data_IF_266271128788
#
_entry.id   IF_266271128788
#
_cell.length_a   1.000
_cell.length_b   1.000
_cell.length_c   1.000
_cell.angle_alpha   90.00
_cell.angle_beta   90.00
_cell.angle_gamma   90.00
#
_symmetry.space_group_name_H-M   'P 1'
#
loop_
_entity.id
_entity.type
_entity.pdbx_description
1 polymer ?
#
# COMPACT_ATOMS: atom_id res chain seq x y z
N UNK A 1 4.29 21.64 -1.94
CA UNK A 1 2.35 20.71 -1.27
C UNK A 1 3.27 19.64 -0.86
N UNK A 2 1.87 19.15 0.45
CA UNK A 2 2.06 17.24 0.44
C UNK A 2 1.60 16.79 -0.20
N UNK A 3 2.14 15.44 -0.37
CA UNK A 3 1.76 14.50 -1.34
C UNK A 3 0.69 13.13 -0.69
N UNK A 4 -0.60 13.86 -0.43
CA UNK A 4 -1.10 13.02 0.52
C UNK A 4 -2.40 11.93 -0.35
N UNK A 5 -2.50 12.19 -1.70
CA UNK A 5 -3.52 11.09 -2.56
C UNK A 5 -2.83 9.88 -2.62
N UNK A 6 -3.91 8.95 -2.49
CA UNK A 6 -3.40 7.36 -2.61
C UNK A 6 -2.42 7.63 -3.50
N UNK A 7 -2.95 7.62 -5.10
CA UNK A 7 -1.81 7.55 -6.05
C UNK A 7 -0.66 8.39 -5.82
N UNK A 8 -0.02 9.44 -4.86
CA UNK A 8 0.96 9.71 -4.70
C UNK A 8 1.57 8.79 -3.93
N UNK A 9 1.03 8.57 -2.06
CA UNK A 9 1.39 7.67 -1.64
C UNK A 9 1.95 6.41 -2.00
N UNK A 10 1.38 5.82 -3.39
CA UNK A 10 1.61 4.60 -3.93
C UNK A 10 3.15 5.23 -4.90
N UNK A 11 3.13 5.89 -5.30
CA UNK A 11 4.11 6.39 -6.18
C UNK A 11 5.37 6.44 -5.22
N UNK A 12 5.37 6.82 -3.79
CA UNK A 12 6.20 6.82 -3.09
C UNK A 12 6.94 5.86 -2.39
N UNK A 13 6.18 4.37 -2.74
CA UNK A 13 6.49 2.79 -2.43
C UNK A 13 5.58 2.69 -1.02
N UNK A 14 5.19 4.02 -0.31
CA UNK A 14 4.49 3.62 1.01
C UNK A 14 3.82 2.44 1.19
N UNK A 15 2.64 2.75 0.42
CA UNK A 15 2.05 1.48 0.33
C UNK A 15 1.85 0.25 -0.89
N UNK A 16 1.33 -0.95 -1.02
CA UNK A 16 1.44 -1.82 -1.79
C UNK A 16 0.56 -1.33 -3.28
N UNK A 17 -0.72 -0.97 -2.76
CA UNK A 17 -2.05 -1.04 -3.27
C UNK A 17 -2.90 0.01 -3.14
N UNK A 18 -4.27 0.39 -3.88
CA UNK A 18 -4.85 1.33 -4.27
C UNK A 18 -6.24 0.01 -3.66
N UNK A 19 -7.01 0.53 -3.28
CA UNK A 19 -8.36 -0.14 -3.16
C UNK A 19 -9.50 1.09 -4.00
N UNK A 20 -10.06 0.25 -5.29
CA UNK A 20 -10.54 1.19 -5.92
C UNK A 20 -12.36 1.37 -5.15
N UNK A 21 -12.83 2.76 -4.92
CA UNK A 21 -14.25 2.91 -4.33
C UNK A 21 -15.30 2.68 -5.30
N UNK A 22 -16.02 1.84 -5.08
CA UNK A 22 -17.74 2.16 -5.60
C UNK A 22 -17.59 3.52 -6.60
N UNK A 23 -18.91 3.39 -7.48
CA UNK A 23 -18.74 4.63 -8.03
C UNK A 23 -19.77 5.65 -7.56
N UNK A 24 -19.29 7.05 -7.08
CA UNK A 24 -18.92 7.87 -6.34
C UNK A 24 -19.23 7.94 -5.12
N UNK A 25 -18.22 6.71 -4.18
CA UNK A 25 -17.92 6.84 -3.47
C UNK A 25 -18.12 5.40 -2.27
N UNK A 26 -17.43 5.60 -1.42
CA UNK A 26 -17.49 4.41 -0.49
C UNK A 26 -18.77 3.95 0.62
N UNK A 27 -18.99 5.58 0.60
CA UNK A 27 -20.48 6.00 1.29
C UNK A 27 -21.97 5.75 0.65
N UNK A 28 -21.84 5.13 -0.38
CA UNK A 28 -22.98 5.36 -1.22
C UNK A 28 -23.29 3.70 -1.41
N UNK A 29 -22.30 3.40 -1.16
CA UNK A 29 -22.41 1.54 -1.12
C UNK A 29 -21.40 0.93 -0.61
N UNK A 30 -21.99 0.85 0.45
CA UNK A 30 -21.08 0.35 2.02
C UNK A 30 -20.64 -1.41 1.14
N UNK A 31 -21.61 -2.17 0.61
CA UNK A 31 -21.79 -3.62 0.73
C UNK A 31 -20.63 -3.62 -0.71
N UNK A 32 -20.49 -3.08 -1.66
CA UNK A 32 -19.78 -2.88 -2.65
C UNK A 32 -18.22 -2.83 -2.26
N UNK A 33 -18.33 -1.45 -1.48
CA UNK A 33 -16.88 -1.07 -0.51
C UNK A 33 -16.42 -2.08 0.25
N UNK A 34 -17.20 -2.81 0.79
CA UNK A 34 -16.55 -3.95 1.83
C UNK A 34 -16.15 -4.86 1.08
N UNK A 35 -16.94 -5.70 -0.08
CA UNK A 35 -16.64 -6.66 -1.18
C UNK A 35 -15.13 -6.09 -1.89
N UNK A 36 -15.07 -5.27 -2.06
CA UNK A 36 -13.55 -4.95 -2.91
C UNK A 36 -12.68 -4.96 -1.83
N UNK A 37 -12.27 -4.03 -0.40
CA UNK A 37 -11.38 -4.38 0.35
C UNK A 37 -11.35 -5.71 0.48
N UNK A 38 -12.46 -6.46 1.12
CA UNK A 38 -12.09 -7.88 1.03
C UNK A 38 -11.43 -8.55 -0.07
N UNK A 39 -11.63 -8.15 -1.45
CA UNK A 39 -10.97 -9.08 -1.93
C UNK A 39 -9.48 -8.99 -2.17
N UNK A 40 -9.03 -7.66 -1.81
CA UNK A 40 -7.45 -7.44 -1.62
C UNK A 40 -7.17 -7.90 -0.27
N UNK A 41 -7.76 -7.86 0.97
CA UNK A 41 -6.96 -8.07 1.77
C UNK A 41 -7.09 -9.91 1.94
N UNK A 42 -7.94 -10.74 0.81
CA UNK A 42 -7.90 -12.04 0.77
C UNK A 42 -6.47 -12.24 0.33
N UNK A 43 -6.41 -11.58 -1.04
CA UNK A 43 -4.94 -11.42 -1.69
C UNK A 43 -4.14 -11.23 -1.33
N UNK A 44 -3.91 -10.66 -0.54
CA UNK A 44 -2.77 -10.32 0.23
C UNK A 44 -2.01 -11.25 1.28
N UNK A 45 -3.72 -11.49 2.24
CA UNK A 45 -3.39 -12.47 3.44
C UNK A 45 -3.23 -13.55 2.91
N UNK A 46 -3.27 -14.38 1.64
CA UNK A 46 -3.04 -15.67 1.13
C UNK A 46 -1.42 -15.63 0.76
N UNK A 47 -0.93 -14.53 0.42
CA UNK A 47 0.49 -14.34 -0.22
C UNK A 47 1.28 -14.51 1.42
N UNK A 48 0.87 -13.70 2.32
CA UNK A 48 1.38 -13.88 3.48
C UNK A 48 1.32 -15.31 3.89
N UNK A 49 0.16 -15.76 4.20
CA UNK A 49 0.21 -17.47 5.00
C UNK A 49 1.01 -18.42 4.06
N UNK A 50 1.86 -18.03 3.43
CA UNK A 50 2.67 -19.17 2.52
C UNK A 50 4.34 -18.69 3.50
N UNK A 51 4.10 -17.73 4.10
CA UNK A 51 5.68 -17.37 4.93
C UNK A 51 5.59 -17.55 6.22
N UNK A 52 7.01 -17.89 6.91
CA UNK A 52 7.41 -18.39 7.62
C UNK A 52 7.01 -16.95 8.75
N UNK A 53 7.22 -17.44 9.94
CA UNK A 53 7.26 -16.41 11.17
C UNK A 53 8.43 -15.62 10.99
N UNK A 54 9.64 -16.11 10.98
CA UNK A 54 10.85 -15.49 10.42
C UNK A 54 11.09 -14.62 8.99
N UNK A 55 10.52 -15.30 8.23
CA UNK A 55 10.25 -14.71 6.81
C UNK A 55 9.69 -13.15 7.28
N UNK A 56 7.72 -13.57 7.75
CA UNK A 56 7.07 -12.28 7.88
C UNK A 56 7.99 -11.38 8.90
N UNK A 57 8.68 -11.59 9.23
CA UNK A 57 9.73 -10.32 10.38
C UNK A 57 11.03 -9.40 9.52
N UNK A 58 11.49 -10.54 8.98
CA UNK A 58 12.62 -9.98 7.98
C UNK A 58 12.22 -9.38 6.86
N UNK A 59 11.03 -9.47 6.23
CA UNK A 59 10.26 -8.85 4.96
C UNK A 59 9.55 -7.42 5.70
N UNK A 60 8.77 -7.58 6.73
CA UNK A 60 9.10 -5.86 7.58
C UNK A 60 9.86 -5.45 7.77
N UNK A 61 10.88 -5.51 8.09
CA UNK A 61 12.41 -5.09 8.25
C UNK A 61 12.43 -4.42 7.18
N UNK A 62 12.62 -5.28 6.19
CA UNK A 62 13.31 -4.96 4.31
C UNK A 62 12.12 -3.67 4.70
N UNK A 63 10.74 -3.84 4.37
CA UNK A 63 9.70 -2.89 3.57
C UNK A 63 10.20 -1.82 4.69
N UNK A 64 10.27 -1.59 5.87
CA UNK A 64 10.22 0.04 6.69
C UNK A 64 11.57 0.58 5.80
N UNK A 65 12.72 0.17 6.50
CA UNK A 65 13.57 0.12 5.85
C UNK A 65 14.21 0.90 4.13
N UNK A 66 12.96 0.41 3.16
CA UNK A 66 12.65 0.82 1.69
C UNK A 66 12.09 2.05 2.15
N UNK A 67 11.16 2.11 2.55
CA UNK A 67 10.17 2.82 2.60
C UNK A 67 11.04 4.67 2.93
N UNK A 68 11.13 5.36 1.61
CA UNK A 68 11.41 6.67 1.62
C UNK A 68 13.16 6.79 1.47
N UNK A 69 13.83 5.52 0.81
CA UNK A 69 15.44 4.98 0.33
C UNK A 69 14.98 5.33 -1.16
N UNK A 70 14.09 5.51 -1.95
CA UNK A 70 13.67 5.19 -3.51
C UNK A 70 13.51 6.92 -3.54
N UNK A 71 13.20 7.65 -2.75
CA UNK A 71 12.86 9.03 -3.24
C UNK A 71 14.20 10.04 -2.50
N UNK A 72 14.79 9.27 -1.75
CA UNK A 72 16.31 9.95 -1.22
C UNK A 72 17.35 9.15 -2.37
N UNK A 73 17.17 8.79 -3.27
CA UNK A 73 18.24 8.31 -4.34
C UNK A 73 18.02 9.14 -5.74
N UNK A 74 16.24 9.46 -5.56
CA UNK A 74 16.22 10.02 -7.36
C UNK A 74 15.46 11.10 -7.01
N UNK A 75 15.92 11.99 -5.80
CA UNK A 75 15.31 13.46 -5.78
C UNK A 75 16.31 14.42 -6.41
N UNK A 76 16.24 15.12 -7.03
CA UNK A 76 16.87 16.23 -7.34
C UNK A 76 17.11 17.18 -6.06
N UNK A 77 18.23 17.17 -5.73
CA UNK A 77 18.48 18.30 -4.81
C UNK A 77 18.22 19.35 -5.21
N UNK A 78 17.52 19.75 -4.92
CA UNK A 78 16.81 21.37 -5.85
C UNK A 78 18.07 22.05 -4.38
N UNK A 79 19.00 22.69 -5.44
CA UNK A 79 19.61 23.80 -4.63
C UNK A 79 18.98 24.84 -4.61
#
# INVERSE_FOLDING_TARGET
>A
MLKLSAPDVKGLGVVDGIVPEPQGGAHRDHARAAQLLGDHLWKHLQELMQKSGDELRQDRLLRFRKIGSEYLLHSPVEA
#
